data_IF_077794275661
#
_entry.id   IF_077794275661
#
_cell.length_a   1.000
_cell.length_b   1.000
_cell.length_c   1.000
_cell.angle_alpha   90.00
_cell.angle_beta   90.00
_cell.angle_gamma   90.00
#
_symmetry.space_group_name_H-M   'P 1'
#
loop_
_entity.id
_entity.type
_entity.pdbx_description
1 polymer ?
#
# COMPACT_ATOMS: atom_id res chain seq x y z
N UNK A 1 -20.15 19.11 3.84
CA UNK A 1 -18.92 18.52 3.80
C UNK A 1 -18.22 17.88 4.88
N UNK A 2 -18.32 16.77 5.72
CA UNK A 2 -17.88 16.46 7.09
C UNK A 2 -16.17 15.63 6.16
N UNK A 3 -15.39 16.30 6.48
CA UNK A 3 -14.28 15.48 5.86
C UNK A 3 -13.93 14.70 7.13
N UNK A 4 -13.75 13.32 6.59
CA UNK A 4 -13.19 12.07 7.66
C UNK A 4 -12.29 12.90 7.94
N UNK A 5 -11.67 13.17 9.49
CA UNK A 5 -10.68 13.37 10.00
C UNK A 5 -10.11 12.30 9.69
N UNK A 6 -8.48 12.10 9.11
CA UNK A 6 -7.50 10.90 8.90
C UNK A 6 -7.33 11.14 10.46
N UNK A 7 -7.43 9.69 10.82
CA UNK A 7 -7.12 9.07 12.35
C UNK A 7 -6.29 9.08 13.16
N UNK A 8 -5.16 9.30 11.94
CA UNK A 8 -3.72 9.10 12.35
C UNK A 8 -2.70 10.33 11.60
N UNK A 9 -3.29 11.26 11.18
CA UNK A 9 -2.50 11.93 9.85
C UNK A 9 -1.62 11.83 9.14
N UNK A 10 -1.79 10.19 8.57
CA UNK A 10 -1.36 9.70 7.62
C UNK A 10 -0.92 9.99 6.16
N UNK A 11 -1.94 10.49 6.02
CA UNK A 11 -2.61 11.45 4.72
C UNK A 11 -1.01 12.00 4.14
N UNK A 12 -0.36 11.78 2.92
CA UNK A 12 0.68 12.52 2.46
C UNK A 12 1.77 11.88 2.95
N UNK A 13 1.36 11.34 4.30
CA UNK A 13 3.72 10.56 4.72
C UNK A 13 3.49 9.47 3.34
N UNK A 14 5.31 9.12 3.28
CA UNK A 14 5.70 7.88 2.02
C UNK A 14 5.45 6.64 2.78
N UNK A 15 4.86 6.13 2.05
CA UNK A 15 4.71 4.47 2.92
C UNK A 15 6.36 4.11 2.95
N UNK A 16 6.59 3.04 3.85
CA UNK A 16 7.92 2.88 3.74
C UNK A 16 8.28 1.63 2.85
N UNK A 17 9.27 1.88 2.33
CA UNK A 17 10.02 0.29 1.82
C UNK A 17 9.31 -0.46 2.01
N UNK A 18 9.08 -1.68 1.14
CA UNK A 18 8.83 -3.38 1.86
C UNK A 18 9.21 -4.23 0.40
N UNK A 19 9.05 -5.74 0.55
CA UNK A 19 9.40 -6.37 -0.78
C UNK A 19 8.15 -8.01 -0.44
N UNK A 20 7.44 -8.28 -1.00
CA UNK A 20 6.68 -9.05 -1.35
C UNK A 20 6.18 -10.41 -2.04
N UNK A 21 6.44 -11.35 -1.82
CA UNK A 21 6.35 -12.53 -3.12
C UNK A 21 5.00 -11.73 -3.67
N UNK A 22 4.40 -12.23 -5.07
CA UNK A 22 3.39 -11.97 -5.82
C UNK A 22 2.85 -13.26 -5.84
N UNK A 23 1.92 -13.21 -6.36
CA UNK A 23 0.67 -14.84 -6.89
C UNK A 23 1.72 -15.65 -7.88
N UNK A 24 2.69 -15.10 -8.49
CA UNK A 24 3.43 -15.53 -10.28
C UNK A 24 4.39 -15.93 -9.10
N UNK A 25 5.15 -15.67 -7.63
CA UNK A 25 6.00 -16.34 -7.63
C UNK A 25 7.06 -15.12 -7.27
N UNK A 26 6.99 -13.76 -8.10
CA UNK A 26 8.03 -13.37 -8.05
C UNK A 26 7.93 -11.99 -6.65
N UNK A 27 8.96 -11.84 -6.27
CA UNK A 27 9.23 -10.62 -4.87
C UNK A 27 8.88 -9.52 -6.05
N UNK A 28 8.00 -9.01 -5.41
CA UNK A 28 8.05 -7.19 -5.63
C UNK A 28 8.29 -6.33 -4.83
N UNK A 29 9.12 -5.59 -5.05
CA UNK A 29 9.29 -4.21 -4.39
C UNK A 29 8.37 -3.32 -4.82
N UNK A 30 7.74 -2.29 -3.65
CA UNK A 30 6.97 -1.34 -4.10
C UNK A 30 7.41 -0.20 -4.69
N UNK A 31 8.36 -0.13 -4.99
CA UNK A 31 9.27 0.69 -5.58
C UNK A 31 8.98 0.90 -6.79
N UNK A 32 9.19 -0.44 -7.58
CA UNK A 32 9.01 -0.68 -8.74
C UNK A 32 7.71 -0.26 -9.21
N UNK A 33 6.48 -0.05 -8.46
CA UNK A 33 5.30 0.51 -9.16
C UNK A 33 4.88 1.96 -8.71
N UNK A 34 6.08 3.04 -8.25
CA UNK A 34 6.44 4.28 -8.17
C UNK A 34 6.21 4.92 -9.19
N UNK A 35 5.59 6.13 -9.61
CA UNK A 35 5.11 7.05 -10.48
C UNK A 35 4.86 6.42 -11.63
N UNK A 36 4.49 5.28 -11.85
CA UNK A 36 3.57 4.50 -13.08
C UNK A 36 2.35 4.61 -13.32
N UNK A 37 1.64 4.22 -11.98
CA UNK A 37 0.12 4.20 -11.69
C UNK A 37 0.09 4.73 -10.18
N UNK A 38 -1.18 4.82 -9.40
CA UNK A 38 -1.59 5.23 -8.43
C UNK A 38 -1.66 3.47 -7.54
N UNK A 39 -0.81 3.37 -6.76
CA UNK A 39 -0.99 1.75 -5.96
C UNK A 39 -2.41 1.83 -4.92
N UNK A 40 -3.12 0.61 -4.67
CA UNK A 40 -3.90 0.87 -3.57
C UNK A 40 -3.60 -1.03 -2.84
N UNK A 41 -3.72 -0.72 -1.81
CA UNK A 41 -2.82 -1.77 -0.72
C UNK A 41 -3.76 -2.33 0.08
N UNK A 42 -4.25 -3.23 0.20
CA UNK A 42 -5.46 -3.96 0.68
C UNK A 42 -4.76 -5.08 1.60
N UNK A 43 -5.14 -4.55 3.53
CA UNK A 43 -4.57 -5.89 4.03
C UNK A 43 -5.64 -6.77 4.62
N UNK A 44 -5.45 -7.92 4.35
CA UNK A 44 -6.42 -8.74 4.97
C UNK A 44 -5.89 -9.63 6.17
N UNK A 45 -6.27 -9.97 7.04
CA UNK A 45 -6.14 -10.85 8.10
C UNK A 45 -6.88 -11.80 8.51
N UNK A 46 -6.65 -13.38 8.43
CA UNK A 46 -7.26 -14.29 8.48
C UNK A 46 -8.08 -14.93 7.74
N UNK A 47 -7.29 -14.61 6.81
CA UNK A 47 -8.12 -15.39 5.17
C UNK A 47 -8.02 -16.64 5.65
N UNK A 48 -9.62 -17.11 5.81
CA UNK A 48 -10.13 -18.84 5.68
C UNK A 48 -10.03 -19.12 4.20
#
# INVERSE_FOLDING_TARGET
MRKTKDKFDLVGTKIKEFELPNSAGKTVNIRELEGEKNVILILFRSIK
#
